data_IF_636942257290
#
_entry.id   IF_636942257290
#
_cell.length_a   1.000
_cell.length_b   1.000
_cell.length_c   1.000
_cell.angle_alpha   90.00
_cell.angle_beta   90.00
_cell.angle_gamma   90.00
#
_symmetry.space_group_name_H-M   'P 1'
#
loop_
_entity.id
_entity.type
_entity.pdbx_description
1 polymer ?
#
# COMPACT_ATOMS: atom_id res chain seq x y z
N UNK A 1 -43.08 24.42 -17.19
CA UNK A 1 -43.58 24.23 -15.84
C UNK A 1 -43.37 22.56 -15.40
N UNK A 2 -42.10 22.69 -14.53
CA UNK A 2 -41.99 21.05 -13.91
C UNK A 2 -41.51 21.57 -12.26
N UNK A 3 -42.02 20.84 -11.91
CA UNK A 3 -42.43 20.61 -10.35
C UNK A 3 -40.92 20.26 -9.55
N UNK A 4 -40.50 21.63 -8.22
CA UNK A 4 -39.21 21.12 -7.75
C UNK A 4 -39.90 20.19 -6.71
N UNK A 5 -39.31 19.23 -6.32
CA UNK A 5 -39.47 18.25 -5.03
C UNK A 5 -38.22 18.93 -3.84
N UNK A 6 -38.07 19.92 -3.03
CA UNK A 6 -37.55 19.73 -1.85
C UNK A 6 -37.88 18.87 -1.12
N UNK A 7 -36.70 17.87 -0.19
CA UNK A 7 -37.15 17.41 0.80
C UNK A 7 -36.67 18.06 2.21
N UNK A 8 -37.62 17.94 3.17
CA UNK A 8 -37.10 18.90 4.27
C UNK A 8 -35.88 18.41 5.24
N UNK A 9 -35.22 19.05 5.26
CA UNK A 9 -34.19 18.92 6.82
C UNK A 9 -35.02 19.08 8.07
N UNK A 10 -34.69 17.98 8.55
CA UNK A 10 -35.43 17.48 9.97
C UNK A 10 -33.78 18.05 11.09
N UNK A 11 -34.49 19.03 11.76
CA UNK A 11 -33.08 19.51 13.13
C UNK A 11 -33.17 18.37 14.00
N UNK A 12 -33.46 17.83 14.89
CA UNK A 12 -33.52 17.16 15.85
C UNK A 12 -32.04 17.97 16.80
N UNK A 13 -32.70 18.78 17.71
CA UNK A 13 -31.57 19.12 18.79
C UNK A 13 -32.05 18.27 20.35
N UNK A 14 -30.96 17.67 20.60
CA UNK A 14 -31.12 17.10 21.90
C UNK A 14 -29.43 17.12 23.02
N UNK A 15 -30.10 18.05 23.68
CA UNK A 15 -29.52 17.93 25.06
C UNK A 15 -28.88 17.42 25.59
N UNK A 16 -27.38 18.61 25.49
CA UNK A 16 -26.51 18.33 26.99
C UNK A 16 -26.87 17.33 28.34
N UNK A 17 -26.43 16.25 28.48
CA UNK A 17 -26.57 15.85 30.04
C UNK A 17 -25.47 15.27 30.38
N UNK A 18 -24.52 16.46 31.50
CA UNK A 18 -23.17 16.61 31.61
C UNK A 18 -23.47 15.35 32.79
N UNK A 19 -23.03 14.73 32.85
CA UNK A 19 -22.36 13.81 34.44
C UNK A 19 -21.46 14.02 34.48
N UNK A 20 -21.37 14.52 35.71
CA UNK A 20 -19.58 15.06 36.23
C UNK A 20 -18.95 13.36 37.24
N UNK A 21 -18.51 12.59 36.80
CA UNK A 21 -17.72 11.31 37.81
C UNK A 21 -16.71 11.80 37.57
N UNK A 22 -16.15 12.01 39.09
CA UNK A 22 -15.44 12.33 39.82
C UNK A 22 -14.24 10.75 39.52
N UNK A 23 -12.97 10.59 39.25
CA UNK A 23 -12.57 9.73 39.50
C UNK A 23 -11.52 9.91 40.78
N UNK A 24 -10.96 8.79 41.34
CA UNK A 24 -10.33 8.68 42.04
C UNK A 24 -8.73 8.72 41.72
N UNK A 25 -8.04 9.50 42.72
CA UNK A 25 -6.65 9.76 42.44
C UNK A 25 -5.69 8.26 43.02
N UNK A 26 -4.95 7.02 42.07
CA UNK A 26 -4.14 6.17 42.06
C UNK A 26 -2.75 6.79 41.86
N UNK A 27 -2.10 6.76 42.64
CA UNK A 27 -0.92 7.09 42.70
C UNK A 27 0.12 6.11 42.45
N UNK A 28 1.06 5.90 40.97
CA UNK A 28 2.69 5.09 41.13
C UNK A 28 2.81 4.16 41.75
N UNK A 29 3.26 2.90 40.65
CA UNK A 29 4.50 2.70 40.83
C UNK A 29 5.80 2.99 39.56
N UNK A 30 6.26 3.82 39.55
CA UNK A 30 7.45 3.47 38.43
C UNK A 30 8.71 2.32 38.93
N UNK A 31 8.65 1.10 37.72
CA UNK A 31 9.17 -0.33 38.31
C UNK A 31 10.12 0.14 36.48
N UNK A 32 11.95 0.93 37.01
CA UNK A 32 12.90 0.23 36.43
C UNK A 32 12.59 -0.99 36.31
N UNK A 33 13.11 -1.31 35.04
CA UNK A 33 14.14 -2.64 34.82
C UNK A 33 15.01 -2.11 33.56
N UNK A 34 16.21 -2.99 33.81
CA UNK A 34 16.96 -3.11 32.46
C UNK A 34 17.16 -3.23 31.40
N UNK A 35 17.37 -2.38 30.41
CA UNK A 35 17.94 -2.95 29.25
C UNK A 35 18.24 -4.23 28.91
N UNK A 36 17.69 -4.63 28.00
CA UNK A 36 17.57 -6.34 27.20
C UNK A 36 18.12 -5.95 25.60
N UNK A 37 19.58 -6.30 25.80
CA UNK A 37 20.33 -6.50 24.02
C UNK A 37 19.66 -7.74 24.18
N UNK A 38 18.71 -7.75 22.81
CA UNK A 38 18.67 -9.41 22.21
C UNK A 38 19.55 -8.69 21.04
N UNK A 39 20.51 -9.56 20.80
CA UNK A 39 21.68 -10.15 19.61
C UNK A 39 20.92 -10.25 18.75
N UNK A 40 21.14 -9.25 17.37
CA UNK A 40 20.80 -9.78 16.28
C UNK A 40 22.01 -11.31 15.84
N UNK A 41 21.10 -12.44 15.82
CA UNK A 41 21.37 -14.14 15.33
C UNK A 41 21.21 -13.55 13.54
N UNK A 42 22.32 -13.74 12.96
CA UNK A 42 22.99 -13.61 11.56
C UNK A 42 23.01 -15.25 11.77
N UNK A 43 22.05 -15.73 11.11
CA UNK A 43 22.01 -17.37 10.24
C UNK A 43 22.22 -17.17 8.69
N UNK A 44 23.82 -17.48 8.64
CA UNK A 44 23.34 -18.50 6.99
C UNK A 44 23.29 -19.72 7.36
N UNK A 45 22.10 -20.19 6.17
CA UNK A 45 21.95 -21.33 5.83
C UNK A 45 22.06 -21.26 4.16
N UNK A 46 23.35 -21.67 4.23
CA UNK A 46 23.61 -23.09 3.32
C UNK A 46 23.34 -24.17 3.12
N UNK A 47 22.02 -24.79 2.34
CA UNK A 47 21.92 -26.16 2.14
C UNK A 47 21.43 -26.53 0.34
N UNK A 48 22.04 -26.74 -0.19
CA UNK A 48 22.23 -27.35 -1.64
C UNK A 48 21.55 -28.82 -1.46
N UNK A 49 20.66 -29.11 -2.56
CA UNK A 49 20.24 -30.38 -2.97
C UNK A 49 18.76 -30.84 -3.06
N UNK A 50 17.69 -31.36 -3.39
CA UNK A 50 17.24 -31.63 -5.23
C UNK A 50 16.22 -32.76 -5.31
N UNK A 51 15.73 -32.48 -6.48
CA UNK A 51 14.97 -33.71 -6.87
C UNK A 51 13.35 -32.89 -6.19
N UNK A 52 12.45 -32.95 -6.80
CA UNK A 52 11.87 -33.56 -8.37
C UNK A 52 11.17 -32.73 -9.55
N UNK A 53 11.60 -33.13 -10.38
CA UNK A 53 10.61 -32.35 -11.78
C UNK A 53 9.70 -32.59 -12.33
N UNK A 54 8.45 -32.17 -12.36
CA UNK A 54 7.62 -32.55 -12.94
C UNK A 54 6.98 -31.64 -13.96
N UNK A 55 7.23 -31.63 -15.14
CA UNK A 55 6.27 -31.22 -16.22
C UNK A 55 4.76 -30.40 -15.53
N UNK A 56 5.39 -29.25 -15.67
CA UNK A 56 3.69 -28.30 -15.62
C UNK A 56 3.51 -27.86 -17.33
N UNK A 57 2.55 -27.47 -17.86
CA UNK A 57 2.20 -26.99 -19.28
C UNK A 57 2.19 -25.27 -19.43
N UNK A 58 3.41 -25.11 -20.06
CA UNK A 58 3.85 -23.15 -20.81
C UNK A 58 2.07 -22.93 -21.06
N UNK A 59 1.64 -22.15 -20.07
CA UNK A 59 0.98 -21.36 -20.76
C UNK A 59 0.87 -19.81 -21.29
N UNK A 60 0.35 -19.74 -22.33
CA UNK A 60 1.08 -18.16 -23.70
C UNK A 60 1.07 -17.43 -22.54
N UNK A 61 2.80 -16.52 -22.31
CA UNK A 61 2.57 -15.22 -22.15
C UNK A 61 2.26 -14.42 -23.41
N UNK A 62 1.71 -14.81 -24.38
CA UNK A 62 1.73 -14.06 -25.74
C UNK A 62 0.45 -12.34 -25.95
N UNK A 63 0.02 -12.72 -25.15
CA UNK A 63 -1.10 -11.16 -25.08
C UNK A 63 -0.55 -10.41 -24.50
N UNK A 64 0.18 -10.28 -23.48
CA UNK A 64 1.06 -8.93 -22.91
C UNK A 64 2.14 -8.35 -23.63
N UNK A 65 3.03 -9.19 -24.77
CA UNK A 65 3.93 -9.05 -25.10
C UNK A 65 3.22 -8.21 -26.73
N UNK A 66 2.46 -7.83 -27.19
CA UNK A 66 1.74 -7.39 -28.55
C UNK A 66 1.41 -6.06 -28.51
N UNK A 67 1.68 -5.31 -27.10
CA UNK A 67 1.14 -4.31 -27.13
C UNK A 67 2.43 -3.23 -26.96
N UNK A 68 3.97 -3.84 -27.46
CA UNK A 68 5.07 -3.23 -27.50
C UNK A 68 6.51 -3.67 -28.21
N UNK A 69 5.35 -4.32 -29.37
CA UNK A 69 6.16 -4.48 -30.77
C UNK A 69 5.17 -4.26 -31.97
N UNK A 70 5.36 -2.49 -31.91
CA UNK A 70 5.56 -2.18 -33.11
C UNK A 70 6.29 -0.54 -33.25
N UNK A 71 7.93 -1.02 -33.34
CA UNK A 71 8.65 0.01 -33.61
C UNK A 71 10.16 -0.38 -34.06
N UNK A 72 11.27 -0.24 -35.20
CA UNK A 72 12.34 -0.73 -34.93
C UNK A 72 12.50 -2.54 -35.36
N UNK A 73 12.50 -2.73 -36.88
CA UNK A 73 13.61 -3.67 -37.26
C UNK A 73 15.08 -3.39 -36.89
N UNK A 74 16.11 -4.72 -36.46
CA UNK A 74 17.19 -4.28 -37.31
C UNK A 74 17.80 -5.89 -36.56
N UNK A 75 18.32 -6.33 -38.02
CA UNK A 75 18.87 -7.78 -37.75
C UNK A 75 20.31 -7.54 -37.45
N UNK A 76 20.68 -7.93 -36.81
CA UNK A 76 21.88 -9.25 -37.20
C UNK A 76 22.48 -10.11 -35.56
N UNK A 77 22.83 -11.55 -35.77
CA UNK A 77 23.59 -12.16 -35.11
C UNK A 77 24.87 -11.97 -34.59
N UNK A 78 25.36 -12.15 -33.19
CA UNK A 78 26.45 -12.79 -32.97
C UNK A 78 26.01 -12.60 -31.47
N UNK A 79 26.67 -14.00 -31.13
CA UNK A 79 26.41 -14.87 -29.19
C UNK A 79 27.85 -14.24 -28.77
N UNK A 80 27.52 -14.05 -27.33
CA UNK A 80 28.67 -13.35 -26.37
C UNK A 80 28.28 -14.54 -25.37
N UNK A 81 29.77 -14.91 -24.41
CA UNK A 81 29.87 -15.35 -23.67
C UNK A 81 28.84 -15.26 -22.59
N UNK A 82 28.63 -16.10 -21.27
CA UNK A 82 28.03 -15.33 -20.39
C UNK A 82 28.92 -14.83 -18.99
N UNK A 83 28.58 -13.41 -19.32
CA UNK A 83 29.12 -11.83 -18.35
C UNK A 83 28.47 -12.04 -17.44
N UNK A 84 28.90 -12.20 -16.15
CA UNK A 84 28.30 -11.51 -15.64
C UNK A 84 27.54 -10.44 -15.46
N UNK A 85 26.19 -10.62 -15.63
CA UNK A 85 25.34 -9.29 -15.27
C UNK A 85 25.23 -8.92 -13.94
N UNK A 86 25.97 -7.74 -14.24
CA UNK A 86 25.90 -6.98 -13.20
C UNK A 86 24.19 -6.01 -13.36
N UNK A 87 23.03 -6.33 -12.21
CA UNK A 87 21.89 -6.34 -12.65
C UNK A 87 21.68 -4.58 -12.66
N UNK A 88 22.05 -4.06 -13.64
CA UNK A 88 21.84 -2.49 -13.98
C UNK A 88 20.83 -1.97 -13.29
N UNK A 89 21.12 -1.66 -11.98
CA UNK A 89 19.29 -1.24 -11.71
C UNK A 89 18.46 -0.19 -12.50
N UNK A 90 17.09 -1.29 -12.64
CA UNK A 90 16.29 -0.89 -14.12
C UNK A 90 15.86 0.96 -13.15
N UNK A 91 15.99 2.10 -14.15
CA UNK A 91 15.77 3.40 -13.86
C UNK A 91 14.54 3.34 -13.38
N UNK A 92 14.29 4.05 -11.84
CA UNK A 92 12.69 3.95 -11.43
C UNK A 92 11.74 4.78 -12.23
N UNK A 93 10.83 5.24 -11.83
CA UNK A 93 9.80 6.01 -12.91
C UNK A 93 10.34 7.88 -12.55
N UNK A 94 11.33 7.87 -12.20
CA UNK A 94 12.08 9.19 -12.10
C UNK A 94 12.89 9.11 -13.55
N UNK A 95 12.79 7.73 -14.56
CA UNK A 95 12.75 8.37 -16.09
C UNK A 95 12.48 9.41 -17.14
N UNK A 96 11.17 10.07 -16.24
CA UNK A 96 11.12 11.69 -16.95
C UNK A 96 11.96 12.08 -16.32
N UNK A 97 12.86 13.20 -17.08
CA UNK A 97 13.40 14.69 -16.81
C UNK A 97 12.39 15.17 -15.95
N UNK A 98 12.04 14.97 -15.09
CA UNK A 98 11.43 15.68 -13.57
C UNK A 98 11.65 17.47 -13.76
N UNK A 99 11.63 18.25 -13.88
CA UNK A 99 11.99 19.51 -13.34
C UNK A 99 12.32 19.61 -12.29
N UNK A 100 13.26 20.74 -11.70
CA UNK A 100 13.39 20.50 -10.81
C UNK A 100 12.28 20.85 -9.26
N UNK A 101 12.52 19.92 -8.12
CA UNK A 101 11.16 20.24 -7.17
C UNK A 101 11.43 21.54 -6.23
N UNK A 102 10.54 21.63 -5.75
CA UNK A 102 8.99 21.77 -5.52
C UNK A 102 8.11 21.83 -6.87
N UNK A 103 7.18 21.32 -7.00
CA UNK A 103 6.49 21.45 -8.43
C UNK A 103 5.29 22.55 -8.26
N UNK A 104 4.96 22.73 -8.91
CA UNK A 104 3.84 24.23 -9.28
C UNK A 104 2.66 23.69 -8.86
N UNK A 105 2.46 22.47 -9.00
CA UNK A 105 0.68 21.82 -9.75
C UNK A 105 1.04 20.19 -9.39
N UNK A 106 -0.26 19.55 -9.43
CA UNK A 106 0.08 18.35 -9.46
C UNK A 106 -1.25 17.40 -8.54
N UNK A 107 -1.23 15.81 -8.62
CA UNK A 107 -2.33 14.97 -7.89
C UNK A 107 -1.19 14.34 -6.99
N UNK A 108 -1.14 14.31 -5.19
CA UNK A 108 -0.75 13.04 -4.83
C UNK A 108 -1.73 11.99 -4.54
N UNK A 109 -1.50 11.40 -4.96
CA UNK A 109 -2.00 9.73 -4.69
C UNK A 109 -1.26 8.90 -3.49
N UNK A 110 -1.94 8.93 -2.57
CA UNK A 110 -1.49 7.96 -1.71
C UNK A 110 -2.11 6.13 -1.62
N UNK A 111 -1.17 5.26 -2.08
CA UNK A 111 -1.92 4.17 -1.75
C UNK A 111 -1.64 3.36 -0.61
N UNK A 112 -2.94 3.22 0.20
CA UNK A 112 -3.36 2.78 2.05
C UNK A 112 -3.35 1.36 1.69
N UNK A 113 -2.21 0.75 2.34
CA UNK A 113 -2.13 -0.50 2.61
C UNK A 113 -2.76 -0.55 4.45
N UNK A 114 -3.91 -1.28 4.71
CA UNK A 114 -4.18 -1.34 5.78
C UNK A 114 -3.41 -2.03 7.13
N UNK A 115 -3.97 -0.74 8.08
CA UNK A 115 -2.49 -0.93 8.86
C UNK A 115 -1.07 -0.64 9.01
N UNK A 116 -1.08 0.30 8.10
CA UNK A 116 0.69 0.62 8.18
C UNK A 116 0.55 2.39 8.56
N UNK A 117 -0.63 3.15 8.88
CA UNK A 117 -0.61 4.28 8.83
C UNK A 117 -1.50 5.28 8.51
N UNK A 118 -2.19 5.15 7.32
CA UNK A 118 -2.73 5.41 6.59
C UNK A 118 -4.07 6.26 6.61
N UNK A 119 -4.93 5.94 7.91
CA UNK A 119 -5.96 7.00 8.46
C UNK A 119 -4.92 8.07 8.74
N UNK A 120 -3.69 8.34 9.82
CA UNK A 120 -3.16 9.10 10.32
C UNK A 120 -3.03 10.28 8.48
N UNK A 121 -2.13 9.96 7.89
CA UNK A 121 -2.05 10.46 6.43
C UNK A 121 -3.38 11.11 5.58
N UNK A 122 -4.17 10.02 5.84
CA UNK A 122 -5.28 10.94 4.94
C UNK A 122 -6.07 12.00 5.57
N UNK A 123 -6.05 11.67 7.25
CA UNK A 123 -6.09 12.92 8.00
C UNK A 123 -5.37 14.51 7.68
N UNK A 124 -4.24 14.19 7.73
CA UNK A 124 -2.93 15.11 6.98
C UNK A 124 -3.19 15.24 5.78
N UNK A 125 -3.52 15.01 4.45
CA UNK A 125 -4.04 14.99 3.35
C UNK A 125 -5.31 16.15 3.68
N UNK A 126 -5.98 15.73 4.47
CA UNK A 126 -7.83 16.48 4.56
C UNK A 126 -7.28 17.48 5.09
N UNK A 127 -6.31 18.20 6.11
CA UNK A 127 -5.52 19.26 6.70
C UNK A 127 -5.70 20.11 6.00
N UNK A 128 -4.93 19.93 4.18
CA UNK A 128 -4.16 20.73 3.17
C UNK A 128 -5.73 20.73 2.65
N UNK A 129 -6.81 20.02 2.43
CA UNK A 129 -8.05 20.83 1.92
C UNK A 129 -9.12 21.91 2.63
N UNK A 130 -8.40 22.63 3.68
CA UNK A 130 -8.90 23.09 4.54
C UNK A 130 -9.07 24.51 3.00
N UNK A 131 -9.63 25.92 2.98
CA UNK A 131 -9.36 26.92 2.16
C UNK A 131 -8.41 28.04 2.84
N UNK A 132 -7.47 27.49 4.12
CA UNK A 132 -6.57 27.72 4.58
C UNK A 132 -5.16 28.14 4.52
N UNK A 133 -5.00 26.71 3.38
CA UNK A 133 -4.17 25.60 3.36
C UNK A 133 -4.11 25.86 1.73
N UNK A 134 -4.02 26.99 0.97
CA UNK A 134 -4.04 26.89 -0.59
C UNK A 134 -5.51 25.85 -1.45
N UNK A 135 -5.46 25.96 -2.67
CA UNK A 135 -6.14 25.64 -3.56
C UNK A 135 -5.65 24.00 -3.49
N UNK A 136 -6.16 23.19 -2.20
CA UNK A 136 -5.98 21.64 -2.28
C UNK A 136 -7.09 21.14 -1.96
N UNK A 137 -7.46 19.99 -2.65
CA UNK A 137 -8.93 19.40 -2.43
C UNK A 137 -8.24 17.88 -2.34
N UNK A 138 -9.19 17.02 -1.67
CA UNK A 138 -8.94 15.59 -1.45
C UNK A 138 -10.14 14.88 -1.63
N UNK A 139 -9.76 13.57 -2.40
CA UNK A 139 -10.48 12.95 -2.91
C UNK A 139 -10.37 11.20 -2.03
N UNK A 140 -11.70 10.84 -2.16
CA UNK A 140 -11.76 9.37 -1.41
C UNK A 140 -12.84 8.74 -1.69
N UNK A 141 -13.22 7.39 -2.32
CA UNK A 141 -14.50 6.65 -2.07
C UNK A 141 -13.72 5.10 -2.23
N UNK A 142 -14.05 4.51 -0.85
CA UNK A 142 -13.86 3.19 -0.69
C UNK A 142 -14.89 2.81 0.31
N UNK A 143 -15.04 1.52 1.11
CA UNK A 143 -15.96 1.20 1.44
C UNK A 143 -15.41 -0.43 2.20
N UNK A 144 -15.83 -0.98 3.35
CA UNK A 144 -15.02 -2.23 4.12
C UNK A 144 -15.47 -3.39 2.77
N UNK A 145 -14.40 -4.16 2.86
CA UNK A 145 -14.90 -5.33 1.83
C UNK A 145 -15.44 -6.82 2.53
N UNK A 146 -15.89 -6.68 3.81
CA UNK A 146 -16.75 -7.38 4.67
C UNK A 146 -17.19 -7.14 5.64
N UNK A 147 -18.65 -7.44 5.32
CA UNK A 147 -19.71 -7.32 6.49
C UNK A 147 -19.26 -7.71 8.12
N UNK A 148 -20.80 -7.76 8.99
CA UNK A 148 -20.47 -7.71 9.96
C UNK A 148 -20.82 -9.24 10.05
N UNK A 149 -20.80 -10.10 9.42
CA UNK A 149 -21.61 -11.47 8.84
C UNK A 149 -20.26 -12.13 8.54
N UNK A 150 -19.32 -11.67 8.59
CA UNK A 150 -18.22 -12.30 7.84
C UNK A 150 -18.03 -12.66 6.27
N UNK A 151 -19.08 -12.36 5.73
CA UNK A 151 -18.79 -12.22 4.22
C UNK A 151 -18.96 -11.24 3.88
N UNK A 152 -18.55 -11.32 1.94
CA UNK A 152 -18.15 -10.03 1.22
C UNK A 152 -19.17 -9.09 1.05
N UNK A 153 -19.45 -8.08 0.82
CA UNK A 153 -20.29 -6.92 1.02
C UNK A 153 -20.74 -7.19 -0.59
N UNK A 154 -21.83 -7.14 -1.41
CA UNK A 154 -22.37 -6.97 -2.51
C UNK A 154 -22.04 -6.06 -3.48
N UNK A 155 -21.93 -6.06 -4.45
CA UNK A 155 -22.03 -4.72 -5.77
C UNK A 155 -20.81 -4.04 -5.01
N UNK A 156 -19.26 -4.87 -4.53
CA UNK A 156 -18.03 -4.24 -4.49
C UNK A 156 -17.37 -3.32 -5.78
N UNK A 157 -17.80 -4.13 -6.92
CA UNK A 157 -17.96 -3.77 -8.19
C UNK A 157 -18.06 -2.21 -8.58
N UNK A 158 -19.27 -2.15 -7.83
CA UNK A 158 -19.77 -0.48 -7.79
C UNK A 158 -18.55 0.72 -7.56
N UNK A 159 -18.22 0.12 -6.38
CA UNK A 159 -17.34 1.13 -5.40
C UNK A 159 -15.81 1.22 -5.93
N UNK A 160 -15.44 0.08 -7.20
CA UNK A 160 -14.32 0.08 -7.99
C UNK A 160 -14.72 1.08 -9.02
N UNK A 161 -15.79 1.49 -9.23
CA UNK A 161 -16.29 1.80 -10.73
C UNK A 161 -16.22 3.07 -10.25
N UNK A 162 -16.72 3.63 -9.19
CA UNK A 162 -17.03 4.98 -8.50
C UNK A 162 -15.32 5.58 -8.49
N UNK A 163 -14.80 4.89 -8.15
CA UNK A 163 -13.52 4.87 -7.58
C UNK A 163 -12.99 5.49 -9.08
N UNK A 164 -12.75 4.86 -9.86
CA UNK A 164 -12.42 4.91 -10.75
C UNK A 164 -12.84 6.08 -12.02
N UNK A 165 -14.19 6.52 -11.61
CA UNK A 165 -14.78 7.44 -12.36
C UNK A 165 -14.27 8.98 -11.63
N UNK A 166 -14.41 8.91 -10.30
CA UNK A 166 -13.72 9.92 -9.53
C UNK A 166 -12.33 10.23 -9.64
N UNK A 167 -11.34 9.27 -10.00
CA UNK A 167 -10.37 9.42 -10.12
C UNK A 167 -9.76 10.50 -11.47
N UNK A 168 -10.82 10.02 -12.80
CA UNK A 168 -10.20 10.57 -13.96
C UNK A 168 -10.96 11.98 -13.88
N UNK A 169 -12.11 12.12 -13.25
CA UNK A 169 -12.12 13.98 -12.86
C UNK A 169 -11.38 14.23 -11.90
N UNK A 170 -10.81 13.54 -10.95
CA UNK A 170 -9.85 14.08 -10.25
C UNK A 170 -8.49 14.44 -10.88
N UNK A 171 -8.34 13.80 -11.97
CA UNK A 171 -6.61 14.19 -12.83
C UNK A 171 -6.62 15.19 -13.65
N UNK A 172 -8.27 15.46 -14.12
CA UNK A 172 -8.72 16.69 -15.46
C UNK A 172 -8.61 17.40 -14.75
N UNK A 173 -8.25 18.46 -15.51
CA UNK A 173 -8.63 20.30 -15.31
C UNK A 173 -7.86 21.05 -14.09
N UNK A 174 -6.85 20.49 -14.30
CA UNK A 174 -5.67 21.02 -13.01
C UNK A 174 -5.16 23.07 -13.52
N UNK A 175 -5.91 23.61 -12.76
CA UNK A 175 -5.19 24.57 -12.31
C UNK A 175 -3.73 25.41 -12.53
N UNK A 176 -2.97 26.16 -13.24
CA UNK A 176 -2.36 26.51 -12.46
C UNK A 176 -1.76 26.96 -10.79
N UNK A 177 -1.09 26.42 -10.54
CA UNK A 177 -0.80 26.35 -8.66
C UNK A 177 -1.68 25.58 -8.04
N UNK A 178 -2.78 25.00 -8.46
CA UNK A 178 -3.81 23.69 -7.82
C UNK A 178 -3.01 22.54 -7.54
N UNK A 179 -3.33 21.81 -6.12
CA UNK A 179 -2.60 20.43 -5.88
C UNK A 179 -4.04 19.58 -5.24
N UNK A 180 -4.05 18.90 -5.71
CA UNK A 180 -5.31 17.68 -5.21
C UNK A 180 -4.13 16.38 -4.42
N UNK A 181 -5.26 15.71 -3.68
CA UNK A 181 -4.52 14.83 -2.74
C UNK A 181 -5.83 13.27 -3.07
N UNK A 182 -5.45 12.23 -3.09
CA UNK A 182 -5.98 11.09 -3.53
C UNK A 182 -5.94 10.01 -2.17
N UNK A 183 -7.18 9.67 -1.69
CA UNK A 183 -6.59 8.26 -1.30
C UNK A 183 -6.64 6.65 -1.94
N UNK A 184 -5.53 5.85 -2.30
CA UNK A 184 -5.88 4.44 -2.70
C UNK A 184 -6.25 3.75 -1.80
N UNK A 185 -7.24 2.80 -1.43
CA UNK A 185 -8.09 2.05 -0.35
C UNK A 185 -8.60 0.52 -0.74
N UNK A 186 -9.34 0.04 0.75
CA UNK A 186 -9.63 -1.43 -0.01
C UNK A 186 -10.55 -1.22 -1.18
N UNK A 187 -11.10 -2.39 -1.32
CA UNK A 187 -12.23 -2.25 -2.34
C UNK A 187 -11.72 -1.41 -3.71
N UNK A 188 -10.93 -1.07 -4.00
CA UNK A 188 -10.29 -0.39 -5.13
C UNK A 188 -9.37 -1.16 -6.16
N UNK A 189 -9.21 -0.62 -7.55
CA UNK A 189 -8.77 -1.87 -9.20
C UNK A 189 -7.79 -2.28 -8.19
N UNK A 190 -7.38 -4.00 -8.04
CA UNK A 190 -6.00 -4.10 -8.37
C UNK A 190 -4.97 -3.67 -8.93
N UNK A 191 -3.76 -3.18 -8.43
CA UNK A 191 -2.95 -3.05 -9.06
C UNK A 191 -2.50 -3.50 -10.42
N UNK A 192 -2.13 -4.93 -10.02
CA UNK A 192 -1.59 -5.90 -10.95
C UNK A 192 -2.20 -6.12 -12.08
N UNK A 193 -3.37 -6.05 -12.28
CA UNK A 193 -4.33 -6.08 -12.88
C UNK A 193 -4.75 -4.99 -13.85
N UNK A 194 -4.67 -3.57 -13.56
CA UNK A 194 -5.15 -1.98 -13.57
C UNK A 194 -3.72 -1.17 -13.54
N UNK A 195 -2.73 -1.58 -13.90
CA UNK A 195 -1.36 -1.04 -14.35
C UNK A 195 -1.92 0.05 -15.45
N UNK A 196 -2.55 0.26 -16.44
CA UNK A 196 -2.90 1.42 -17.36
C UNK A 196 -3.84 2.28 -17.07
N UNK A 197 -4.52 1.81 -15.93
CA UNK A 197 -5.08 2.89 -15.01
C UNK A 197 -4.15 3.93 -14.36
N UNK A 198 -2.98 3.15 -14.01
CA UNK A 198 -2.25 4.19 -13.23
C UNK A 198 -1.17 5.29 -14.29
N UNK A 199 -0.89 4.73 -15.29
CA UNK A 199 -0.33 5.18 -16.56
C UNK A 199 -1.36 6.04 -17.03
N UNK A 200 -2.46 5.78 -16.95
CA UNK A 200 -3.58 6.80 -17.57
C UNK A 200 -3.41 8.06 -16.88
N UNK A 201 -3.62 7.76 -15.69
CA UNK A 201 -4.01 8.83 -14.51
C UNK A 201 -2.77 9.88 -14.87
N UNK A 202 -1.40 9.20 -14.31
CA UNK A 202 -0.37 9.80 -14.56
C UNK A 202 -0.10 10.91 -16.11
N UNK A 203 -0.27 10.19 -17.00
CA UNK A 203 -0.15 10.51 -18.43
C UNK A 203 -0.90 11.93 -18.65
N UNK A 204 -2.64 12.23 -17.93
CA UNK A 204 -3.37 12.87 -17.74
C UNK A 204 -3.00 14.10 -17.22
N UNK A 205 -2.24 13.99 -15.51
CA UNK A 205 -1.80 15.03 -14.88
C UNK A 205 -0.36 15.91 -15.97
N UNK A 206 0.53 14.71 -16.29
CA UNK A 206 1.45 15.34 -16.87
C UNK A 206 1.66 15.97 -17.90
N UNK A 207 0.72 15.70 -18.84
CA UNK A 207 0.00 16.26 -20.11
C UNK A 207 -0.41 17.77 -19.96
N UNK A 208 -1.01 17.97 -18.52
CA UNK A 208 -1.15 19.24 -18.01
C UNK A 208 -0.36 20.26 -17.84
N UNK A 209 1.19 19.31 -17.84
CA UNK A 209 2.05 20.06 -17.48
C UNK A 209 2.67 20.26 -15.63
N UNK A 210 1.48 19.32 -14.78
CA UNK A 210 1.54 18.85 -13.21
C UNK A 210 2.17 18.13 -12.87
N UNK A 211 2.30 17.63 -12.02
CA UNK A 211 3.53 16.40 -11.28
C UNK A 211 2.38 15.50 -10.87
N UNK A 212 2.15 14.21 -11.18
CA UNK A 212 1.75 13.02 -10.00
C UNK A 212 2.89 12.50 -9.49
N UNK A 213 2.74 12.45 -7.78
CA UNK A 213 3.11 11.86 -7.11
C UNK A 213 2.26 10.92 -6.12
N UNK A 214 2.97 9.22 -7.21
CA UNK A 214 2.28 8.07 -6.42
C UNK A 214 3.13 7.95 -4.91
N UNK A 215 2.47 7.99 -3.88
CA UNK A 215 2.79 7.87 -2.52
C UNK A 215 2.59 6.03 -1.79
N UNK A 216 3.37 5.70 -1.50
CA UNK A 216 3.25 3.89 -0.49
C UNK A 216 4.11 4.14 0.66
N UNK A 217 3.35 3.57 2.38
CA UNK A 217 3.91 3.50 2.96
C UNK A 217 3.53 2.18 3.48
N UNK A 218 4.80 1.22 3.58
CA UNK A 218 5.15 -0.21 3.70
C UNK A 218 5.15 0.04 5.47
N UNK A 219 5.14 -1.35 5.74
CA UNK A 219 5.36 -1.68 7.25
C UNK A 219 5.98 -2.87 8.07
N UNK A 220 6.99 -2.92 8.12
CA UNK A 220 7.32 -4.43 8.93
C UNK A 220 6.01 -5.53 8.29
N UNK A 221 6.26 -6.68 8.17
CA UNK A 221 5.56 -7.48 7.72
C UNK A 221 4.62 -8.37 8.76
N UNK A 222 5.49 -9.10 9.58
CA UNK A 222 5.13 -9.35 10.87
C UNK A 222 4.02 -8.41 12.03
N UNK A 223 4.95 -6.97 11.88
CA UNK A 223 4.29 -6.26 12.95
C UNK A 223 2.97 -5.49 11.82
N UNK A 224 2.47 -5.83 10.92
CA UNK A 224 1.85 -5.26 9.75
C UNK A 224 0.48 -6.28 10.07
N UNK A 225 1.19 -7.89 10.09
CA UNK A 225 0.36 -9.00 10.37
C UNK A 225 -0.68 -9.15 11.59
N UNK A 226 0.50 -9.02 12.77
CA UNK A 226 -0.02 -8.96 13.80
C UNK A 226 -0.86 -7.61 14.33
N UNK A 227 -0.68 -6.74 13.64
CA UNK A 227 -1.73 -5.49 13.65
C UNK A 227 -2.95 -5.43 13.14
N UNK A 228 -3.06 -6.51 12.51
CA UNK A 228 -4.26 -6.77 11.30
C UNK A 228 -5.37 -7.51 12.32
N UNK A 229 -4.93 -8.41 13.29
CA UNK A 229 -5.72 -8.98 14.64
C UNK A 229 -6.22 -8.30 15.16
N UNK A 230 -6.27 -6.91 15.34
CA UNK A 230 -7.13 -5.52 16.02
C UNK A 230 -8.35 -5.95 15.09
N UNK A 231 -8.61 -6.11 13.83
CA UNK A 231 -9.92 -6.40 13.32
C UNK A 231 -10.63 -7.63 13.07
N UNK A 232 -9.99 -8.44 13.61
CA UNK A 232 -10.66 -9.93 14.12
C UNK A 232 -12.36 -10.00 14.07
N UNK A 233 -12.61 -9.26 15.15
CA UNK A 233 -14.03 -8.96 15.72
C UNK A 233 -14.81 -8.22 14.47
N UNK A 234 -14.21 -7.50 13.84
CA UNK A 234 -14.71 -6.40 13.33
C UNK A 234 -15.06 -7.60 11.93
N UNK A 235 -14.75 -8.84 11.59
CA UNK A 235 -14.99 -9.53 9.86
C UNK A 235 -15.17 -10.78 10.87
N UNK A 236 -15.73 -10.73 11.50
CA UNK A 236 -16.59 -12.12 12.48
C UNK A 236 -15.58 -13.44 12.45
N UNK A 237 -14.47 -13.52 12.70
CA UNK A 237 -13.39 -13.97 12.58
C UNK A 237 -13.17 -14.70 13.81
N UNK A 238 -12.38 -15.66 13.78
CA UNK A 238 -11.52 -16.23 15.06
C UNK A 238 -10.08 -16.74 14.76
N UNK A 239 -9.47 -16.19 16.34
CA UNK A 239 -7.98 -16.47 16.16
C UNK A 239 -7.42 -17.76 15.41
N UNK A 240 -7.89 -18.64 15.37
CA UNK A 240 -7.72 -19.75 14.15
C UNK A 240 -7.60 -19.62 13.30
N UNK A 241 -8.71 -19.40 12.88
CA UNK A 241 -9.07 -18.33 11.34
C UNK A 241 -8.10 -17.50 10.86
N UNK A 242 -7.35 -16.74 11.99
CA UNK A 242 -6.43 -15.55 11.95
C UNK A 242 -5.08 -16.44 11.84
N UNK A 243 -4.76 -17.33 12.82
CA UNK A 243 -3.53 -18.05 12.25
C UNK A 243 -3.48 -19.05 11.42
N UNK A 244 -4.46 -19.13 10.57
CA UNK A 244 -4.15 -20.42 9.75
C UNK A 244 -4.90 -19.75 8.13
N UNK A 245 -4.89 -18.63 8.21
CA UNK A 245 -5.45 -17.72 6.47
C UNK A 245 -4.39 -17.45 5.76
N UNK A 246 -2.97 -17.49 6.28
CA UNK A 246 -1.78 -18.11 5.19
C UNK A 246 -1.43 -19.15 5.09
N UNK A 247 -1.76 -20.47 5.92
CA UNK A 247 -1.32 -21.59 5.34
C UNK A 247 -1.56 -22.06 3.58
N UNK A 248 -2.89 -21.71 3.38
CA UNK A 248 -3.87 -21.63 2.17
C UNK A 248 -2.80 -20.37 1.28
N UNK A 249 -2.31 -20.83 0.28
CA UNK A 249 -1.69 -19.63 -0.88
C UNK A 249 -2.57 -18.85 -1.36
N UNK A 250 -3.85 -19.30 -1.70
CA UNK A 250 -4.92 -19.15 -2.55
C UNK A 250 -5.72 -18.93 -1.51
N UNK A 251 -7.30 -18.27 -1.71
CA UNK A 251 -8.30 -18.51 -1.31
C UNK A 251 -9.16 -17.10 -0.92
N UNK A 252 -10.43 -17.12 -0.37
CA UNK A 252 -11.17 -16.13 0.01
C UNK A 252 -10.56 -15.37 1.13
N UNK A 253 -9.66 -14.46 0.96
CA UNK A 253 -9.28 -14.02 2.50
C UNK A 253 -10.00 -12.69 2.92
N UNK A 254 -10.48 -12.82 4.17
CA UNK A 254 -11.15 -11.64 5.02
C UNK A 254 -9.48 -10.62 5.42
N UNK A 255 -8.38 -11.19 5.29
CA UNK A 255 -7.37 -10.61 5.41
C UNK A 255 -6.31 -10.64 4.59
N UNK A 256 -5.71 -9.35 4.23
CA UNK A 256 -4.71 -9.73 3.25
C UNK A 256 -3.58 -9.43 3.86
N UNK A 257 -2.17 -10.25 2.95
CA UNK A 257 -0.63 -9.33 3.81
C UNK A 257 -0.84 -8.26 3.06
N UNK A 258 0.97 -7.76 3.47
CA UNK A 258 1.13 -6.58 2.70
C UNK A 258 1.38 -6.77 0.90
N UNK A 259 2.09 -7.42 0.68
CA UNK A 259 2.62 -8.40 -0.53
C UNK A 259 1.33 -8.28 -1.54
N UNK A 260 -0.01 -9.19 -0.37
CA UNK A 260 -1.03 -9.59 -1.06
C UNK A 260 -1.60 -8.41 -1.44
N UNK A 261 -1.99 -7.66 -0.73
CA UNK A 261 -2.71 -6.21 -0.70
C UNK A 261 -2.43 -5.57 -1.82
N UNK A 262 -0.67 -5.58 -1.80
CA UNK A 262 -0.34 -4.22 -2.71
C UNK A 262 -0.53 -5.14 -4.15
N UNK A 263 -0.50 -6.19 -4.37
CA UNK A 263 -1.00 -6.71 -6.01
C UNK A 263 -2.51 -7.03 -6.36
N UNK A 264 -3.24 -7.28 -5.18
CA UNK A 264 -4.39 -7.89 -5.75
C UNK A 264 -5.14 -6.71 -4.85
N UNK A 265 -5.10 -6.04 -4.19
CA UNK A 265 -6.55 -5.39 -3.03
C UNK A 265 -6.96 -6.45 -1.98
N UNK A 266 -7.95 -6.20 -1.48
CA UNK A 266 -9.22 -7.11 -1.07
C UNK A 266 -10.37 -6.85 -2.02
N UNK A 267 -10.73 -7.57 -3.26
CA UNK A 267 -11.74 -7.23 -4.17
C UNK A 267 -12.48 -7.74 -4.37
N UNK A 268 -12.89 -8.80 -3.33
CA UNK A 268 -14.02 -10.37 -3.87
C UNK A 268 -13.88 -11.11 -2.78
N UNK A 269 -14.55 -12.38 -3.57
CA UNK A 269 -13.76 -13.72 -2.65
C UNK A 269 -13.12 -14.22 -3.58
N UNK A 270 -12.46 -13.57 -4.73
CA UNK A 270 -10.84 -14.38 -5.73
C UNK A 270 -9.90 -14.59 -4.90
N UNK A 271 -9.60 -14.09 -3.89
CA UNK A 271 -8.75 -14.64 -2.64
C UNK A 271 -7.60 -13.53 -2.82
N UNK A 272 -6.64 -14.07 -2.00
CA UNK A 272 -5.31 -13.53 -1.57
C UNK A 272 -4.38 -13.60 -2.35
N UNK A 273 -4.28 -14.54 -3.80
CA UNK A 273 -3.75 -14.94 -4.65
C UNK A 273 -4.70 -15.18 -5.95
N UNK A 274 -5.19 -14.49 -6.30
CA UNK A 274 -6.41 -15.20 -7.60
C UNK A 274 -5.73 -15.85 -8.57
N UNK A 275 -4.53 -15.60 -8.86
CA UNK A 275 -3.12 -16.44 -10.19
C UNK A 275 -2.55 -17.35 -10.07
N UNK A 276 -2.75 -17.66 -8.44
CA UNK A 276 -1.72 -18.57 -7.90
C UNK A 276 -0.30 -18.38 -8.36
N UNK A 277 0.17 -17.19 -8.00
CA UNK A 277 2.00 -16.45 -8.56
C UNK A 277 1.94 -17.55 -7.10
N UNK A 278 3.37 -17.94 -7.35
CA UNK A 278 4.46 -18.52 -6.82
C UNK A 278 5.25 -17.48 -5.79
N UNK A 279 5.87 -17.37 -5.13
CA UNK A 279 6.48 -16.56 -3.87
C UNK A 279 7.20 -15.39 -4.81
N UNK A 280 8.25 -15.75 -5.92
CA UNK A 280 9.31 -15.19 -6.40
C UNK A 280 8.23 -14.14 -7.32
N UNK A 281 7.25 -14.93 -8.00
CA UNK A 281 6.64 -13.72 -9.03
C UNK A 281 6.31 -12.71 -8.62
N UNK A 282 5.39 -13.03 -7.16
CA UNK A 282 4.96 -11.75 -6.19
C UNK A 282 6.01 -10.76 -5.97
N UNK A 283 6.82 -11.29 -5.64
CA UNK A 283 8.24 -10.33 -5.15
C UNK A 283 8.13 -9.21 -6.36
N UNK A 284 8.99 -10.70 -7.18
CA UNK A 284 9.48 -9.84 -8.45
C UNK A 284 8.76 -8.66 -9.05
N UNK A 285 6.90 -8.84 -9.13
CA UNK A 285 6.08 -7.93 -9.57
C UNK A 285 6.25 -6.71 -8.63
N UNK A 286 5.95 -7.13 -7.27
CA UNK A 286 5.64 -6.08 -6.50
C UNK A 286 6.47 -4.76 -6.60
N UNK A 287 8.06 -5.59 -6.74
CA UNK A 287 9.20 -4.65 -6.72
C UNK A 287 9.26 -3.56 -8.02
N UNK A 288 8.84 -4.44 -8.87
CA UNK A 288 8.70 -3.95 -10.84
C UNK A 288 7.55 -2.93 -10.40
N UNK A 289 6.31 -3.02 -9.63
CA UNK A 289 5.54 -1.86 -9.80
C UNK A 289 5.79 -0.82 -9.02
N UNK A 290 6.63 -0.92 -7.71
CA UNK A 290 6.78 0.09 -7.28
C UNK A 290 8.17 1.30 -7.61
N UNK A 291 8.76 0.48 -8.41
CA UNK A 291 9.77 1.19 -9.63
C UNK A 291 9.02 1.57 -10.23
N UNK A 292 8.24 1.07 -10.41
CA UNK A 292 7.16 2.19 -12.07
C UNK A 292 6.44 3.20 -11.81
N UNK A 293 5.94 2.89 -10.68
CA UNK A 293 4.86 3.50 -10.31
C UNK A 293 4.48 4.62 -9.27
N UNK A 294 5.39 4.21 -8.27
CA UNK A 294 5.62 5.13 -7.02
C UNK A 294 7.05 6.25 -6.95
N UNK A 295 6.43 7.38 -6.23
CA UNK A 295 7.84 8.15 -6.35
C UNK A 295 8.24 8.30 -4.54
N UNK A 296 6.88 8.41 -3.62
CA UNK A 296 7.63 8.19 -2.45
C UNK A 296 7.08 6.61 -1.69
N UNK A 297 8.42 6.09 -1.39
CA UNK A 297 7.90 4.57 -1.05
C UNK A 297 8.93 5.16 0.58
N UNK A 298 8.10 4.55 1.48
CA UNK A 298 8.40 4.80 3.08
C UNK A 298 8.35 3.46 3.88
N UNK A 299 9.08 2.99 5.04
CA UNK A 299 8.77 2.07 5.86
C UNK A 299 8.67 2.34 7.12
N UNK A 300 7.39 2.61 7.49
CA UNK A 300 6.97 3.22 8.82
C UNK A 300 7.35 4.15 9.34
N UNK A 301 7.82 5.16 8.84
CA UNK A 301 8.22 6.45 8.99
C UNK A 301 7.18 7.56 8.57
N UNK A 302 6.63 8.00 9.54
CA UNK A 302 5.21 8.90 8.78
C UNK A 302 6.28 10.56 8.54
N UNK A 303 7.16 10.56 9.45
CA UNK A 303 8.43 11.39 9.13
C UNK A 303 8.96 11.70 8.02
N UNK A 304 9.50 11.13 7.63
CA UNK A 304 10.21 10.85 6.15
C UNK A 304 9.45 10.30 5.19
N UNK A 305 8.63 9.90 5.18
CA UNK A 305 6.65 10.15 4.52
C UNK A 305 6.39 11.47 3.76
N UNK A 306 6.68 12.51 4.84
CA UNK A 306 5.67 13.28 4.90
C UNK A 306 7.31 14.52 4.12
N UNK A 307 8.26 13.93 4.64
CA UNK A 307 9.18 15.31 3.80
C UNK A 307 9.50 14.76 3.03
N UNK A 308 9.37 13.42 2.26
CA UNK A 308 9.54 13.55 0.29
C UNK A 308 8.23 14.05 -0.08
N UNK A 309 6.82 14.18 0.45
CA UNK A 309 5.78 14.29 -0.04
C UNK A 309 6.17 16.22 -0.03
N UNK A 310 6.55 16.73 1.03
CA UNK A 310 6.21 18.19 1.21
C UNK A 310 7.69 18.88 0.40
N UNK A 311 8.53 18.06 0.15
CA UNK A 311 9.63 18.24 -0.45
C UNK A 311 9.15 18.19 -2.28
N UNK A 312 8.14 17.45 -2.85
CA UNK A 312 7.38 17.13 -4.33
C UNK A 312 7.06 18.64 -4.31
N UNK A 313 5.98 19.06 -3.44
CA UNK A 313 4.90 19.91 -3.39
C UNK A 313 4.78 20.91 -3.30
N UNK A 314 6.22 21.13 -2.11
CA UNK A 314 6.39 22.61 -1.32
C UNK A 314 5.00 22.86 -0.64
N UNK A 315 4.29 22.20 -0.23
CA UNK A 315 3.32 22.38 0.83
C UNK A 315 3.78 22.92 2.21
N UNK A 316 3.48 23.85 2.67
CA UNK A 316 3.32 24.37 4.02
C UNK A 316 3.16 23.11 4.67
N UNK A 317 4.31 22.72 5.50
CA UNK A 317 4.26 21.32 6.94
C UNK A 317 3.43 21.95 8.09
N UNK A 318 2.57 20.67 8.02
CA UNK A 318 1.26 20.53 9.16
C UNK A 318 1.43 19.26 9.83
N UNK A 319 1.35 19.42 10.95
CA UNK A 319 1.68 18.04 11.34
C UNK A 319 0.78 16.73 11.50
N UNK A 320 1.39 15.83 11.16
CA UNK A 320 0.71 14.51 11.26
C UNK A 320 -0.59 13.94 12.35
N UNK A 321 -1.70 13.96 12.44
CA UNK A 321 -2.31 13.52 13.54
C UNK A 321 -1.43 12.03 13.91
N UNK A 322 -1.61 11.65 15.09
CA UNK A 322 -1.48 10.19 15.10
C UNK A 322 -2.66 9.36 15.47
N UNK A 323 -3.17 8.61 15.00
CA UNK A 323 -4.66 8.24 14.88
C UNK A 323 -4.62 6.72 14.71
N UNK A 324 -5.78 6.16 14.90
CA UNK A 324 -6.34 4.88 15.13
C UNK A 324 -5.17 3.89 16.02
N UNK A 325 -4.53 4.28 16.85
CA UNK A 325 -3.51 3.58 17.76
C UNK A 325 -4.67 2.68 18.47
N UNK A 326 -3.69 1.01 18.71
CA UNK A 326 -4.48 0.09 18.95
C UNK A 326 -4.35 0.38 20.41
N UNK A 327 -5.58 0.21 21.10
CA UNK A 327 -5.70 0.53 22.97
C UNK A 327 -5.20 -0.73 23.82
N UNK A 328 -5.82 -1.53 23.28
CA UNK A 328 -5.28 -2.90 23.54
C UNK A 328 -4.09 -3.51 23.10
N UNK A 329 -3.27 -3.93 24.42
CA UNK A 329 -2.05 -5.04 24.28
C UNK A 329 -2.95 -6.13 23.39
N UNK A 330 -2.18 -6.61 22.17
CA UNK A 330 -1.95 -7.82 21.68
C UNK A 330 -1.49 -8.83 21.65
N UNK A 331 -2.11 -10.02 22.51
CA UNK A 331 -0.71 -11.37 23.08
C UNK A 331 -0.90 -12.24 22.19
N UNK A 332 0.38 -12.75 22.03
CA UNK A 332 0.30 -13.86 21.33
C UNK A 332 1.76 -14.49 21.86
N UNK A 333 1.66 -16.35 21.90
CA UNK A 333 2.54 -16.98 22.26
C UNK A 333 4.07 -16.96 21.18
N UNK A 334 4.71 -17.25 21.77
CA UNK A 334 6.07 -17.21 21.21
C UNK A 334 6.24 -18.65 19.91
N UNK A 335 5.10 -19.30 20.06
CA UNK A 335 5.06 -20.34 18.88
C UNK A 335 4.20 -19.77 17.79
N UNK A 336 2.96 -18.88 18.44
CA UNK A 336 2.14 -18.38 16.97
C UNK A 336 3.10 -17.08 16.10
N UNK A 337 3.89 -16.21 16.83
CA UNK A 337 4.97 -15.49 16.35
C UNK A 337 5.23 -15.97 15.25
N UNK A 338 6.41 -17.24 15.82
CA UNK A 338 6.74 -17.93 14.93
C UNK A 338 6.29 -18.45 13.93
N UNK A 339 5.12 -19.20 13.86
CA UNK A 339 4.43 -19.54 12.96
C UNK A 339 4.19 -18.40 11.85
N UNK A 340 3.58 -17.05 12.11
CA UNK A 340 3.09 -16.31 11.50
C UNK A 340 4.62 -15.43 10.32
N UNK A 341 5.81 -15.80 11.07
CA UNK A 341 6.75 -14.99 10.50
C UNK A 341 6.83 -15.88 9.34
N UNK A 342 7.27 -17.51 9.68
CA UNK A 342 7.54 -18.75 8.44
C UNK A 342 6.32 -18.40 7.61
N UNK A 343 4.83 -18.42 7.78
CA UNK A 343 3.96 -18.06 7.03
C UNK A 343 4.05 -17.03 5.96
N UNK A 344 4.45 -15.71 6.15
CA UNK A 344 4.96 -14.17 6.25
C UNK A 344 6.27 -14.71 5.13
N UNK A 345 6.94 -15.16 5.33
CA UNK A 345 8.67 -16.16 4.50
C UNK A 345 7.75 -16.84 3.24
N UNK A 346 7.28 -17.78 3.42
CA UNK A 346 6.66 -18.36 2.55
C UNK A 346 5.55 -17.64 1.43
N UNK A 347 5.14 -16.50 1.74
CA UNK A 347 4.02 -15.57 1.14
C UNK A 347 4.99 -14.97 0.38
N UNK A 348 5.78 -14.77 0.51
CA UNK A 348 6.68 -13.46 0.02
C UNK A 348 6.68 -11.57 0.46
N UNK A 349 6.20 -11.93 2.05
CA UNK A 349 6.39 -10.38 2.43
C UNK A 349 7.65 -9.94 3.15
N UNK A 350 8.20 -10.65 3.89
CA UNK A 350 9.50 -11.18 3.98
C UNK A 350 10.87 -10.36 2.99
N UNK A 351 10.39 -11.06 1.88
CA UNK A 351 11.58 -11.18 0.80
C UNK A 351 11.32 -9.70 0.04
N UNK A 352 9.81 -9.04 -0.17
CA UNK A 352 9.67 -8.16 -0.57
C UNK A 352 9.81 -6.82 0.24
N UNK A 353 9.67 -6.80 1.59
CA UNK A 353 9.92 -5.82 2.29
C UNK A 353 11.54 -5.38 2.08
N UNK A 354 12.37 -6.50 2.46
CA UNK A 354 13.50 -6.56 2.03
C UNK A 354 14.02 -5.89 1.12
N UNK A 355 13.52 -6.31 0.05
CA UNK A 355 14.40 -5.95 -1.36
C UNK A 355 13.78 -4.31 -1.48
N UNK A 356 12.87 -3.81 -0.31
CA UNK A 356 12.15 -2.37 -0.85
C UNK A 356 13.60 -2.19 0.74
N UNK A 357 14.00 -2.13 1.46
CA UNK A 357 14.42 -1.70 2.02
C UNK A 357 15.96 -1.21 1.45
N UNK A 358 16.72 -2.64 1.02
CA UNK A 358 17.28 -2.21 0.44
C UNK A 358 18.11 -1.52 -1.09
N UNK A 359 16.12 -0.70 -1.84
CA UNK A 359 16.21 -0.19 -3.01
C UNK A 359 16.18 1.65 -2.24
N UNK A 360 15.05 1.59 -1.33
CA UNK A 360 14.98 3.12 -1.13
C UNK A 360 15.21 3.55 0.20
N UNK A 361 15.76 2.23 1.07
CA UNK A 361 16.40 3.66 2.28
C UNK A 361 18.18 3.03 2.70
N UNK A 362 18.99 2.79 1.31
CA UNK A 362 19.79 2.81 1.56
C UNK A 362 20.30 1.31 2.18
N UNK A 363 19.67 0.65 2.63
CA UNK A 363 20.34 -0.33 3.56
C UNK A 363 21.08 -1.42 3.03
N UNK A 364 22.27 -1.44 3.19
CA UNK A 364 23.47 -2.16 2.46
C UNK A 364 24.15 -1.26 1.59
N UNK A 365 23.71 0.09 1.05
CA UNK A 365 24.35 0.80 0.07
C UNK A 365 26.05 1.01 0.25
N UNK A 366 26.28 0.96 1.29
CA UNK A 366 27.93 0.45 1.92
C UNK A 366 28.89 -0.59 1.38
N UNK A 367 27.95 -1.80 1.33
CA UNK A 367 28.09 -2.95 0.47
C UNK A 367 28.04 -3.02 -1.15
N UNK A 368 27.63 -2.07 -1.60
CA UNK A 368 27.65 -2.42 -2.76
C UNK A 368 28.77 -1.68 -3.45
N UNK A 369 29.78 -0.83 -2.63
CA UNK A 369 31.09 -0.02 -2.94
C UNK A 369 31.70 -1.06 -2.69
N UNK A 370 31.70 -2.41 -2.45
CA UNK A 370 33.21 -3.37 -2.37
C UNK A 370 32.82 -4.25 -3.74
#
# INVERSE_FOLDING_TARGET
MSDNHRYPLSSSTTSDNRRNISMPRVAFFLAFLPSLLFNIATMHSSLSKSVDETAYPDYPIREYQQSQQSSASYTNNNHPNPSTTATKLLPTAATHPRGPAPYGCGVVLFFHIPSTGGNSIANWFRKYASPRNGNITFYQTWTRSIGKDGNFLPNLQNVQDAFIEGMNDHVENLDSGEWRSGQYHIVQPPLNSTEDLWYKWRATVESQGCQMINAIMLRDPLNHAMSLYKILNRKNGTREEWMDYLEQPSGAGKWATMLDFFLYNINGPTGRNPYNATKEEKVRRGIELLQRHFDVVSLGDHTDFMNQVLNYTGWKHLDMPHTNVGKKTLEFTKKEVEKLYKLLVKNGDIDFVDAVKQRYNGHLSYLSDV
#
